data_IF_885109607705
#
_entry.id   IF_885109607705
#
_cell.length_a   1.000
_cell.length_b   1.000
_cell.length_c   1.000
_cell.angle_alpha   90.00
_cell.angle_beta   90.00
_cell.angle_gamma   90.00
#
_symmetry.space_group_name_H-M   'P 1'
#
loop_
_entity.id
_entity.type
_entity.pdbx_description
1 polymer ?
#
# COMPACT_ATOMS: atom_id res chain seq x y z
N UNK A 1 8.73 -6.58 -12.67
CA UNK A 1 7.86 -6.28 -11.87
C UNK A 1 8.38 -5.21 -10.80
N UNK A 2 8.15 -3.78 -10.58
CA UNK A 2 8.21 -2.91 -9.77
C UNK A 2 7.95 -3.59 -8.16
N UNK A 3 9.66 -3.82 -7.61
CA UNK A 3 9.47 -3.69 -6.11
C UNK A 3 8.32 -2.78 -5.54
N UNK A 4 7.72 -2.56 -4.74
CA UNK A 4 6.54 -1.59 -3.72
C UNK A 4 7.41 -1.35 -2.70
N UNK A 5 7.84 0.09 -2.97
CA UNK A 5 8.54 0.65 -1.99
C UNK A 5 7.48 1.70 -0.66
N UNK A 6 7.29 0.83 -0.02
CA UNK A 6 6.59 1.85 1.55
C UNK A 6 8.02 2.72 2.15
N UNK A 7 7.47 4.20 1.81
CA UNK A 7 8.63 4.54 2.88
C UNK A 7 8.92 4.28 4.21
N UNK A 8 7.63 4.36 4.36
CA UNK A 8 7.67 4.24 5.67
C UNK A 8 6.66 2.38 6.12
N UNK A 9 7.29 1.88 6.95
CA UNK A 9 6.90 0.82 7.40
C UNK A 9 7.09 -0.11 8.71
N UNK A 10 6.29 -0.21 9.63
CA UNK A 10 6.51 -0.75 11.16
C UNK A 10 7.70 -1.99 11.18
N UNK A 11 8.36 -2.04 12.39
CA UNK A 11 9.70 -2.98 12.50
C UNK A 11 8.52 -4.48 12.43
N UNK A 12 9.29 -5.37 12.25
CA UNK A 12 8.59 -6.70 12.39
C UNK A 12 7.69 -7.00 12.81
N UNK A 13 6.02 -7.70 12.75
CA UNK A 13 5.41 -7.90 13.73
C UNK A 13 4.20 -6.55 14.65
N UNK A 14 5.06 -5.95 14.75
CA UNK A 14 4.18 -4.80 15.15
C UNK A 14 3.30 -3.59 14.07
N UNK A 15 2.20 -3.63 15.16
CA UNK A 15 1.13 -2.68 13.93
C UNK A 15 1.57 -1.54 14.31
N UNK A 16 1.46 -1.00 13.45
CA UNK A 16 2.13 -0.04 12.73
C UNK A 16 1.44 0.67 11.31
N UNK A 17 2.37 1.84 10.93
CA UNK A 17 1.76 2.94 9.48
C UNK A 17 2.91 2.45 8.33
N UNK A 18 1.52 2.28 7.45
CA UNK A 18 2.53 1.61 6.17
C UNK A 18 2.15 3.09 5.38
N UNK A 19 3.23 3.42 4.67
CA UNK A 19 2.91 4.84 3.45
C UNK A 19 3.79 4.19 2.33
N UNK A 20 3.25 5.10 1.14
CA UNK A 20 4.13 4.85 0.02
C UNK A 20 3.63 6.04 -0.91
N UNK A 21 4.85 6.27 -1.25
CA UNK A 21 5.16 7.80 -2.21
C UNK A 21 3.71 7.89 -3.14
N UNK A 22 3.00 7.33 -3.41
CA UNK A 22 1.99 7.15 -4.05
C UNK A 22 0.75 8.40 -3.02
N UNK A 23 0.71 7.71 -1.71
CA UNK A 23 -0.38 8.59 -1.20
C UNK A 23 -0.89 7.49 -0.52
N UNK A 24 -0.76 5.93 -0.63
CA UNK A 24 -1.34 4.70 -0.25
C UNK A 24 -0.99 5.08 1.35
N UNK A 25 -1.94 5.10 2.62
CA UNK A 25 -1.52 4.79 4.03
C UNK A 25 -2.31 3.81 4.52
N UNK A 26 -2.15 2.97 5.09
CA UNK A 26 -2.67 1.95 5.79
C UNK A 26 -2.16 1.65 7.27
N UNK A 27 -2.92 1.26 8.25
CA UNK A 27 -2.40 0.72 9.26
C UNK A 27 -2.45 -1.00 9.87
N UNK A 28 -1.56 -1.81 9.65
CA UNK A 28 -1.69 -3.34 10.02
C UNK A 28 -0.58 -3.70 10.52
N UNK A 29 -0.51 -4.90 11.27
CA UNK A 29 0.58 -5.55 11.84
C UNK A 29 1.47 -6.51 10.46
N UNK A 30 0.80 -6.76 9.75
CA UNK A 30 1.13 -7.79 8.64
C UNK A 30 0.99 -7.02 7.09
N UNK A 31 2.25 -7.24 7.12
CA UNK A 31 2.92 -6.89 5.70
C UNK A 31 2.38 -7.53 4.21
N UNK A 32 1.76 -8.65 4.52
CA UNK A 32 0.82 -9.77 3.14
C UNK A 32 -0.37 -8.27 3.31
N UNK A 33 -1.09 -8.07 4.49
CA UNK A 33 -2.20 -7.31 4.17
C UNK A 33 -2.04 -6.02 3.55
N UNK A 34 -0.80 -5.53 4.24
CA UNK A 34 -0.64 -3.76 3.74
C UNK A 34 -0.47 -3.87 2.26
N UNK A 35 0.18 -5.39 1.57
CA UNK A 35 0.60 -5.01 0.21
C UNK A 35 -0.65 -5.61 -0.96
N UNK A 36 -1.98 -6.70 -0.16
CA UNK A 36 -3.20 -6.80 -0.74
C UNK A 36 -4.03 -5.45 -0.58
N UNK A 37 -3.78 -4.33 0.13
CA UNK A 37 -4.99 -3.58 0.49
C UNK A 37 -4.11 -2.44 -0.55
N UNK A 38 -2.63 -1.95 -0.47
CA UNK A 38 -2.03 -1.25 -1.41
C UNK A 38 -2.34 -2.39 -3.35
N UNK A 39 -2.29 -3.09 -3.78
CA UNK A 39 -2.34 -3.67 -5.06
C UNK A 39 -4.02 -3.24 -5.33
N UNK A 40 -4.74 -3.28 -4.53
CA UNK A 40 -6.27 -3.17 -4.50
C UNK A 40 -6.64 -1.16 -4.67
N UNK A 41 -5.82 -0.86 -4.02
CA UNK A 41 -5.79 0.65 -4.45
C UNK A 41 -5.43 1.43 -5.52
N UNK A 42 -4.26 0.65 -5.60
CA UNK A 42 -3.41 0.64 -7.07
C UNK A 42 -4.45 0.43 -8.06
N UNK A 43 -5.43 -0.68 -8.58
CA UNK A 43 -6.13 -1.18 -9.18
C UNK A 43 -7.55 0.19 -9.22
N UNK A 44 -7.66 0.22 -8.28
CA UNK A 44 -8.71 1.11 -8.45
C UNK A 44 -8.20 2.39 -8.84
N UNK A 45 -7.14 2.80 -8.38
CA UNK A 45 -6.66 4.44 -9.04
C UNK A 45 -6.55 3.98 -10.10
N UNK A 46 -5.99 3.09 -10.93
CA UNK A 46 -6.17 2.98 -12.62
C UNK A 46 -7.64 2.83 -13.45
N UNK A 47 -8.76 2.27 -12.56
CA UNK A 47 -9.75 2.38 -12.89
C UNK A 47 -10.25 3.89 -12.82
N UNK A 48 -10.36 4.93 -12.12
CA UNK A 48 -10.60 6.03 -11.87
C UNK A 48 -9.78 6.77 -13.20
N UNK A 49 -9.25 6.24 -13.58
CA UNK A 49 -7.66 7.40 -14.49
C UNK A 49 -8.51 6.86 -16.11
N UNK A 50 -9.00 5.58 -16.04
CA UNK A 50 -9.33 5.19 -17.32
C UNK A 50 -10.55 5.45 -17.64
N UNK A 51 -11.63 6.08 -16.96
CA UNK A 51 -12.77 6.29 -16.61
C UNK A 51 -13.14 7.95 -17.14
N UNK A 52 -12.03 8.86 -17.27
CA UNK A 52 -12.31 10.41 -17.25
C UNK A 52 -11.82 10.64 -18.54
#
# INVERSE_FOLDING_TARGET
>A
MSKVKFIQSPKNNEFGKWETADGFVCYTNSRTTALRWYRNYLKRKKEALYNE
#
